data_IF_276428904131
#
_entry.id   IF_276428904131
#
_cell.length_a   1.000
_cell.length_b   1.000
_cell.length_c   1.000
_cell.angle_alpha   90.00
_cell.angle_beta   90.00
_cell.angle_gamma   90.00
#
_symmetry.space_group_name_H-M   'P 1'
#
loop_
_entity.id
_entity.type
_entity.pdbx_description
1 polymer ?
#
# COMPACT_ATOMS: atom_id res chain seq x y z
N UNK A 1 35.98 13.78 -15.12
CA UNK A 1 35.25 12.69 -14.46
C UNK A 1 34.68 11.92 -15.58
N UNK A 2 35.19 10.93 -16.49
CA UNK A 2 34.85 9.82 -17.35
C UNK A 2 34.71 8.60 -17.06
N UNK A 3 35.92 8.31 -16.13
CA UNK A 3 36.04 6.66 -16.16
C UNK A 3 34.92 6.09 -14.95
N UNK A 4 34.14 6.85 -14.34
CA UNK A 4 32.78 6.24 -12.78
C UNK A 4 31.95 5.73 -14.06
N UNK A 5 31.31 6.08 -14.71
CA UNK A 5 30.59 5.93 -16.06
C UNK A 5 30.37 5.14 -16.92
N UNK A 6 31.58 4.42 -17.21
CA UNK A 6 31.89 3.46 -18.02
C UNK A 6 31.55 1.77 -17.16
N UNK A 7 32.03 2.11 -15.77
CA UNK A 7 31.96 1.23 -15.10
C UNK A 7 30.36 1.11 -14.39
N UNK A 8 29.44 1.78 -14.46
CA UNK A 8 28.14 1.85 -14.17
C UNK A 8 27.66 1.14 -15.16
N UNK A 9 27.86 2.01 -16.44
CA UNK A 9 27.48 1.23 -17.81
C UNK A 9 27.69 -0.62 -17.61
N UNK A 10 28.93 -0.94 -17.53
CA UNK A 10 29.29 -2.29 -17.27
C UNK A 10 28.60 -3.17 -16.05
N UNK A 11 28.38 -2.55 -15.11
CA UNK A 11 27.89 -2.90 -14.13
C UNK A 11 25.67 -3.29 -14.32
N UNK A 12 25.57 -2.58 -15.24
CA UNK A 12 24.15 -2.44 -16.01
C UNK A 12 24.32 -4.03 -17.10
N UNK A 13 25.45 -4.05 -17.83
CA UNK A 13 25.45 -4.68 -18.45
C UNK A 13 25.88 -6.18 -18.79
N UNK A 14 25.78 -6.90 -17.28
CA UNK A 14 25.75 -8.37 -17.13
C UNK A 14 24.92 -9.33 -18.14
N UNK A 15 24.75 -10.56 -18.48
CA UNK A 15 25.04 -10.88 -19.51
C UNK A 15 23.32 -11.43 -18.84
N UNK A 16 22.27 -11.05 -19.79
CA UNK A 16 22.16 -10.70 -21.33
C UNK A 16 21.11 -9.39 -21.43
N UNK A 17 22.33 -8.78 -22.12
CA UNK A 17 22.41 -7.10 -22.48
C UNK A 17 21.52 -6.97 -24.06
N UNK A 18 20.72 -7.48 -24.19
CA UNK A 18 20.73 -7.30 -25.89
C UNK A 18 19.45 -5.94 -26.13
N UNK A 19 18.48 -6.15 -25.14
CA UNK A 19 17.19 -5.53 -25.63
C UNK A 19 17.51 -3.91 -24.48
N UNK A 20 18.22 -4.23 -23.19
CA UNK A 20 17.75 -3.42 -21.90
C UNK A 20 19.15 -2.09 -22.29
N UNK A 21 20.63 -2.46 -23.07
CA UNK A 21 21.47 -0.87 -23.48
C UNK A 21 20.94 -0.56 -24.34
N UNK A 22 20.66 -0.77 -25.50
CA UNK A 22 19.70 0.16 -26.37
C UNK A 22 18.52 1.29 -25.83
N UNK A 23 17.96 0.79 -24.79
CA UNK A 23 16.69 2.01 -23.91
C UNK A 23 18.17 2.67 -23.75
N UNK A 24 19.06 2.32 -22.55
CA UNK A 24 20.16 3.13 -21.56
C UNK A 24 20.86 3.91 -22.42
N UNK A 25 21.08 3.90 -23.90
CA UNK A 25 22.64 4.21 -24.65
C UNK A 25 22.28 5.86 -24.93
N UNK A 26 21.17 6.64 -25.23
CA UNK A 26 21.11 7.49 -26.30
C UNK A 26 21.08 8.92 -24.83
N UNK A 27 20.90 9.32 -23.58
CA UNK A 27 21.10 10.12 -23.43
C UNK A 27 22.42 11.23 -22.33
N UNK A 28 23.21 10.88 -22.70
CA UNK A 28 24.38 11.55 -22.15
C UNK A 28 24.22 13.04 -22.70
N UNK A 29 24.65 14.36 -22.11
CA UNK A 29 23.74 15.68 -21.80
C UNK A 29 23.54 16.72 -21.00
N UNK A 30 22.28 16.14 -20.57
CA UNK A 30 21.40 16.83 -19.79
C UNK A 30 21.70 16.28 -18.32
N UNK A 31 21.60 17.41 -17.15
CA UNK A 31 21.02 17.19 -15.70
C UNK A 31 19.93 16.18 -15.87
N UNK A 32 18.91 16.63 -16.18
CA UNK A 32 17.75 16.29 -15.83
C UNK A 32 17.88 14.50 -16.12
N UNK A 33 18.65 13.98 -17.13
CA UNK A 33 18.53 12.49 -18.20
C UNK A 33 19.36 12.05 -16.76
N UNK A 34 20.83 12.23 -16.69
CA UNK A 34 21.88 11.86 -15.34
C UNK A 34 20.81 11.90 -14.49
N UNK A 35 20.07 12.40 -13.71
CA UNK A 35 19.31 12.44 -12.33
C UNK A 35 18.36 11.41 -12.46
N UNK A 36 17.68 11.33 -13.56
CA UNK A 36 16.32 10.52 -13.58
C UNK A 36 16.76 8.65 -14.13
N UNK A 37 18.63 8.82 -14.71
CA UNK A 37 19.07 7.56 -14.79
C UNK A 37 19.64 7.18 -13.29
N UNK A 38 20.26 7.81 -12.84
CA UNK A 38 20.31 7.58 -11.28
C UNK A 38 19.54 7.24 -10.22
N UNK A 39 17.92 7.35 -10.66
CA UNK A 39 16.79 7.02 -9.83
C UNK A 39 16.85 5.67 -10.11
N UNK A 40 16.56 5.44 -11.79
CA UNK A 40 16.61 4.01 -12.05
C UNK A 40 17.58 2.81 -11.64
N UNK A 41 19.05 3.17 -11.77
CA UNK A 41 20.20 2.49 -10.71
C UNK A 41 20.01 2.25 -9.80
N UNK A 42 19.20 3.23 -8.89
CA UNK A 42 19.04 3.69 -6.94
C UNK A 42 17.92 2.17 -6.78
N UNK A 43 16.66 1.93 -7.63
CA UNK A 43 15.97 1.62 -7.67
C UNK A 43 15.84 -0.19 -8.56
N UNK A 44 16.91 -0.19 -9.20
CA UNK A 44 17.02 -1.67 -10.11
C UNK A 44 17.76 -2.41 -8.86
N UNK A 45 18.85 -1.69 -8.12
CA UNK A 45 19.84 -2.21 -7.24
C UNK A 45 18.92 -3.29 -6.15
N UNK A 46 17.40 -1.87 -5.81
CA UNK A 46 16.88 -2.64 -4.81
C UNK A 46 15.61 -3.62 -5.06
N UNK A 47 15.53 -3.78 -6.53
CA UNK A 47 14.59 -5.02 -7.57
C UNK A 47 15.08 -6.41 -7.11
N UNK A 48 16.59 -6.31 -7.24
CA UNK A 48 17.86 -7.34 -6.97
C UNK A 48 17.59 -7.39 -5.19
N UNK A 49 18.01 -6.54 -4.78
CA UNK A 49 17.96 -7.19 -2.67
C UNK A 49 16.17 -7.56 -2.50
N UNK A 50 15.20 -7.12 -3.23
CA UNK A 50 13.87 -7.70 -2.60
C UNK A 50 13.50 -8.90 -3.15
N UNK A 51 14.56 -9.19 -4.65
CA UNK A 51 14.16 -10.34 -5.24
C UNK A 51 14.92 -11.66 -4.52
N UNK A 52 16.39 -11.56 -3.82
CA UNK A 52 17.30 -12.12 -2.52
C UNK A 52 16.65 -12.07 -1.38
N UNK A 53 15.86 -11.20 -1.05
CA UNK A 53 15.36 -11.41 0.53
C UNK A 53 13.90 -12.39 0.40
N UNK A 54 13.23 -11.97 -1.06
CA UNK A 54 11.94 -12.88 -1.12
C UNK A 54 12.20 -14.23 -1.50
N UNK A 55 13.50 -14.47 -1.89
CA UNK A 55 13.86 -16.26 -2.24
C UNK A 55 13.51 -16.08 -3.82
N UNK A 56 13.09 -15.14 -4.53
CA UNK A 56 12.63 -14.99 -6.06
C UNK A 56 13.92 -14.93 -6.97
N UNK A 57 13.27 -16.18 -7.84
CA UNK A 57 14.15 -16.65 -9.30
C UNK A 57 13.82 -15.61 -10.39
N UNK A 58 14.25 -14.47 -10.48
CA UNK A 58 13.59 -13.52 -11.50
C UNK A 58 14.19 -14.15 -12.99
N UNK A 59 13.34 -13.91 -13.96
CA UNK A 59 13.24 -14.32 -15.33
C UNK A 59 12.75 -13.26 -15.97
N UNK A 60 13.97 -12.31 -17.07
CA UNK A 60 13.90 -11.60 -17.11
C UNK A 60 12.56 -11.61 -18.55
N UNK A 61 13.08 -12.95 -19.33
CA UNK A 61 12.22 -13.05 -20.58
C UNK A 61 10.52 -12.87 -20.49
N UNK A 62 10.72 -12.71 -18.65
CA UNK A 62 8.78 -12.78 -18.52
C UNK A 62 8.09 -11.69 -18.96
N UNK A 63 9.27 -10.59 -18.76
CA UNK A 63 9.01 -9.37 -18.67
C UNK A 63 8.98 -8.62 -19.81
N UNK A 64 6.92 -8.18 -20.64
CA UNK A 64 6.94 -7.76 -21.43
C UNK A 64 7.82 -6.16 -21.64
N UNK A 65 8.22 -6.08 -22.64
CA UNK A 65 8.80 -4.88 -23.01
C UNK A 65 7.81 -3.48 -22.74
N UNK A 66 6.44 -3.66 -23.23
CA UNK A 66 5.86 -2.33 -22.70
C UNK A 66 5.63 -2.02 -20.92
N UNK A 67 5.48 -3.29 -20.22
CA UNK A 67 5.42 -2.95 -18.89
C UNK A 67 6.89 -2.60 -18.68
N UNK A 68 8.29 -2.89 -19.09
CA UNK A 68 9.35 -2.35 -18.50
C UNK A 68 9.56 -1.12 -18.79
N UNK A 69 9.14 -0.56 -19.96
CA UNK A 69 9.07 1.15 -20.67
C UNK A 69 8.06 1.49 -19.87
N UNK A 70 6.70 1.46 -19.42
CA UNK A 70 6.25 2.29 -18.27
C UNK A 70 6.89 2.01 -16.82
N UNK A 71 7.77 1.15 -16.41
CA UNK A 71 8.14 1.15 -15.33
C UNK A 71 9.20 2.09 -15.24
N UNK A 72 10.19 1.69 -16.22
CA UNK A 72 11.22 2.66 -15.94
C UNK A 72 11.00 4.48 -16.45
N UNK A 73 10.03 4.73 -17.16
CA UNK A 73 9.75 5.93 -17.24
C UNK A 73 9.17 6.53 -15.95
N UNK A 74 8.12 5.68 -15.44
CA UNK A 74 7.42 6.41 -13.66
C UNK A 74 8.58 5.80 -13.12
N UNK A 75 9.26 5.29 -12.84
CA UNK A 75 10.79 5.09 -11.75
C UNK A 75 11.65 6.26 -11.64
N UNK A 76 11.97 6.43 -12.80
CA UNK A 76 13.05 7.65 -13.27
C UNK A 76 12.68 8.84 -12.65
N UNK A 77 10.97 9.08 -12.45
CA UNK A 77 10.54 10.23 -11.91
C UNK A 77 11.10 10.06 -10.46
N UNK A 78 10.88 9.15 -9.80
CA UNK A 78 10.97 9.05 -7.96
C UNK A 78 12.27 9.14 -7.66
N UNK A 79 12.14 10.00 -6.54
CA UNK A 79 13.44 10.03 -5.85
C UNK A 79 13.66 9.46 -4.90
N UNK A 80 11.99 9.32 -4.13
CA UNK A 80 11.81 8.98 -2.73
C UNK A 80 12.10 7.37 -2.38
N UNK A 81 12.51 7.00 -1.50
CA UNK A 81 13.45 5.84 -0.94
C UNK A 81 12.45 4.95 -1.30
N UNK A 82 10.76 5.45 -0.42
CA UNK A 82 9.37 4.10 -0.18
C UNK A 82 8.88 3.97 -1.64
N UNK A 83 8.62 4.95 -2.17
CA UNK A 83 8.15 4.79 -3.59
C UNK A 83 8.94 3.68 -4.67
N UNK A 84 10.31 3.62 -4.72
CA UNK A 84 11.46 2.79 -5.18
C UNK A 84 11.00 2.05 -5.04
N UNK A 85 11.07 1.12 -3.96
CA UNK A 85 10.72 0.26 -2.80
C UNK A 85 9.39 -0.76 -3.51
N UNK A 86 8.39 -0.15 -3.27
CA UNK A 86 7.09 -0.33 -3.95
C UNK A 86 7.40 -1.01 -5.49
N UNK A 87 8.06 -0.12 -6.20
CA UNK A 87 8.33 0.00 -7.59
C UNK A 87 9.31 -1.31 -7.89
N UNK A 88 10.06 -1.85 -6.78
CA UNK A 88 11.14 -2.57 -6.92
C UNK A 88 10.73 -3.98 -6.46
N UNK A 89 9.40 -3.62 -5.85
CA UNK A 89 8.89 -4.96 -5.38
C UNK A 89 7.57 -5.56 -6.47
N UNK A 90 7.30 -4.36 -7.38
CA UNK A 90 6.21 -4.60 -8.22
C UNK A 90 7.31 -5.63 -9.67
N UNK A 91 8.49 -4.67 -9.90
CA UNK A 91 9.03 -5.68 -11.02
C UNK A 91 9.47 -6.73 -10.57
N UNK A 92 10.29 -6.75 -8.92
CA UNK A 92 10.75 -7.97 -9.03
C UNK A 92 10.22 -9.57 -8.85
N UNK A 93 8.74 -9.18 -8.53
CA UNK A 93 7.37 -10.23 -8.63
C UNK A 93 6.97 -10.38 -10.36
N UNK A 94 6.64 -9.22 -10.98
CA UNK A 94 6.23 -9.87 -12.31
C UNK A 94 7.35 -10.59 -12.85
N UNK A 95 9.20 -10.43 -12.82
CA UNK A 95 9.62 -10.51 -12.99
C UNK A 95 9.88 -12.09 -12.63
N UNK A 96 9.68 -12.62 -11.72
CA UNK A 96 9.18 -14.19 -10.96
C UNK A 96 8.17 -14.84 -11.71
N UNK A 97 7.22 -14.05 -12.67
CA UNK A 97 6.06 -14.12 -12.74
C UNK A 97 4.95 -15.04 -11.70
N UNK A 98 5.16 -14.23 -10.46
CA UNK A 98 4.37 -14.65 -9.18
C UNK A 98 2.95 -13.28 -9.42
N UNK A 99 3.01 -12.22 -10.59
CA UNK A 99 2.53 -11.62 -10.63
C UNK A 99 2.28 -11.05 -12.21
N UNK A 100 1.11 -11.45 -12.78
CA UNK A 100 0.61 -10.49 -14.21
C UNK A 100 1.75 -9.13 -14.24
N UNK A 101 2.49 -8.90 -14.92
CA UNK A 101 2.72 -7.71 -15.67
C UNK A 101 1.72 -7.07 -15.85
N UNK A 102 1.13 -5.69 -15.14
CA UNK A 102 0.30 -4.78 -15.79
C UNK A 102 0.40 -3.49 -15.29
N UNK A 103 0.66 -2.30 -16.52
CA UNK A 103 0.92 -1.39 -16.23
C UNK A 103 0.37 -0.28 -15.90
N UNK A 104 -1.13 -0.77 -15.50
CA UNK A 104 -1.99 0.03 -14.49
C UNK A 104 -1.46 0.10 -12.94
N UNK A 105 -0.59 -0.91 -12.55
CA UNK A 105 -0.41 -1.08 -11.21
C UNK A 105 0.63 -0.38 -10.86
N UNK A 106 1.74 0.01 -12.63
CA UNK A 106 2.85 0.77 -12.54
C UNK A 106 2.30 2.48 -12.60
N UNK A 107 1.00 2.68 -12.91
CA UNK A 107 0.51 3.96 -12.82
C UNK A 107 0.10 4.45 -11.98
N UNK A 108 -0.59 3.49 -10.60
CA UNK A 108 -1.53 3.34 -9.98
C UNK A 108 -0.44 4.64 -8.82
N UNK A 109 1.24 3.55 -8.99
CA UNK A 109 1.94 3.81 -8.11
C UNK A 109 2.68 5.10 -8.14
N UNK A 110 2.25 5.57 -9.03
CA UNK A 110 3.12 6.72 -10.03
C UNK A 110 2.54 8.31 -9.43
N UNK A 111 1.10 7.35 -8.79
CA UNK A 111 0.25 8.77 -8.33
C UNK A 111 0.58 9.02 -6.99
N UNK A 112 1.16 8.19 -6.14
CA UNK A 112 1.27 8.17 -4.48
C UNK A 112 2.58 9.22 -3.97
N UNK A 113 2.08 9.69 -3.64
CA UNK A 113 3.28 10.74 -2.55
C UNK A 113 3.69 9.49 -1.58
N UNK A 114 5.12 10.09 -1.18
CA UNK A 114 5.88 8.98 0.32
C UNK A 114 4.62 8.95 1.23
N UNK A 115 3.90 9.62 1.76
CA UNK A 115 3.18 9.60 2.30
C UNK A 115 2.01 8.76 2.40
N UNK A 116 1.05 8.66 1.37
CA UNK A 116 0.50 7.34 0.54
C UNK A 116 0.87 6.13 0.74
N UNK A 117 2.21 5.82 0.05
CA UNK A 117 2.69 4.63 0.17
C UNK A 117 3.29 4.32 1.89
N UNK A 118 3.39 5.25 2.73
CA UNK A 118 3.22 4.71 4.27
C UNK A 118 1.34 4.04 4.84
N UNK A 119 0.49 5.09 4.18
CA UNK A 119 -0.72 4.55 4.39
C UNK A 119 -1.46 3.91 3.80
N UNK A 120 -0.84 3.14 2.62
CA UNK A 120 -1.00 2.08 2.16
C UNK A 120 -0.63 0.88 2.88
N UNK A 121 0.49 1.10 2.59
CA UNK A 121 1.32 -0.19 4.07
C UNK A 121 0.52 -0.50 4.91
N UNK A 122 -0.09 0.93 6.13
CA UNK A 122 -0.59 0.16 7.54
C UNK A 122 -1.56 -0.06 6.91
N UNK A 123 -2.68 0.74 6.34
CA UNK A 123 -3.78 -0.39 5.99
C UNK A 123 -3.72 -1.94 5.38
N UNK A 124 -2.61 -2.00 4.62
CA UNK A 124 -3.01 -3.27 4.05
C UNK A 124 -2.62 -4.44 5.14
N UNK A 125 -1.61 -3.85 5.76
CA UNK A 125 -1.08 -4.57 7.41
C UNK A 125 -2.11 -4.35 8.36
N UNK A 126 -2.44 -3.62 8.61
CA UNK A 126 -4.27 -3.99 9.78
C UNK A 126 -4.90 -4.95 9.03
N UNK A 127 -5.09 -4.99 7.55
CA UNK A 127 -6.71 -5.50 7.20
C UNK A 127 -6.18 -6.86 7.06
N UNK A 128 -4.98 -7.22 6.77
CA UNK A 128 -4.46 -8.79 6.50
C UNK A 128 -4.65 -9.75 7.60
N UNK A 129 -5.28 -10.90 7.02
CA UNK A 129 -5.69 -11.72 7.89
C UNK A 129 -4.91 -12.97 8.65
N UNK A 130 -3.76 -12.89 8.16
CA UNK A 130 -2.54 -14.03 8.80
C UNK A 130 -1.86 -12.70 9.79
N UNK A 131 -1.85 -11.14 9.89
CA UNK A 131 -1.28 -10.86 10.52
C UNK A 131 -1.50 -10.82 12.47
N UNK A 132 -0.78 -10.65 13.34
CA UNK A 132 -1.04 -11.02 14.53
C UNK A 132 -0.75 -9.32 15.28
N UNK A 133 -0.64 -8.51 14.65
CA UNK A 133 -0.45 -6.74 15.14
C UNK A 133 -1.59 -6.20 15.74
N UNK A 134 -1.47 -5.42 16.46
CA UNK A 134 -2.37 -4.23 17.26
C UNK A 134 -3.80 -4.17 16.22
N UNK A 135 -3.12 -3.55 15.08
CA UNK A 135 -3.71 -3.10 14.22
C UNK A 135 -5.57 -3.90 13.61
N UNK A 136 -4.63 -5.46 13.86
CA UNK A 136 -5.82 -6.14 13.38
C UNK A 136 -7.17 -6.09 14.52
N UNK A 137 -6.87 -5.74 15.75
CA UNK A 137 -8.04 -5.92 16.55
C UNK A 137 -9.34 -4.44 15.94
N UNK A 138 -8.64 -3.51 15.36
CA UNK A 138 -10.25 -2.56 14.43
C UNK A 138 -10.37 -3.28 12.85
N UNK A 139 -10.14 -4.59 12.85
CA UNK A 139 -10.67 -4.99 11.46
C UNK A 139 -12.22 -5.49 12.19
N UNK A 140 -13.19 -4.88 11.05
CA UNK A 140 -14.25 -5.04 11.04
C UNK A 140 -15.24 -6.03 10.08
N UNK A 141 -14.78 -7.51 10.25
CA UNK A 141 -15.06 -7.81 8.70
C UNK A 141 -14.79 -8.00 8.04
N UNK A 142 -13.22 -9.22 8.30
CA UNK A 142 -12.27 -9.19 7.23
C UNK A 142 -11.20 -8.46 6.60
N UNK A 143 -11.73 -6.98 5.47
CA UNK A 143 -10.64 -6.60 4.91
C UNK A 143 -11.28 -4.99 5.12
N UNK A 144 -11.64 -4.63 6.56
CA UNK A 144 -12.38 -2.78 6.63
C UNK A 144 -11.74 -2.15 8.35
N UNK A 145 -12.01 -0.93 7.87
CA UNK A 145 -10.80 -0.70 9.45
C UNK A 145 -11.95 0.89 9.37
N UNK A 146 -12.35 1.17 11.01
CA UNK A 146 -12.85 2.21 11.30
C UNK A 146 -12.01 3.58 10.42
N UNK A 147 -12.72 4.44 9.99
CA UNK A 147 -11.88 5.74 9.12
C UNK A 147 -11.31 6.63 9.94
N UNK A 148 -11.75 6.78 10.84
CA UNK A 148 -11.32 7.75 12.23
C UNK A 148 -10.78 7.44 13.08
N UNK A 149 -10.16 5.87 13.22
CA UNK A 149 -9.94 5.51 14.01
C UNK A 149 -8.15 5.11 13.39
N UNK A 150 -8.63 4.60 11.96
CA UNK A 150 -7.32 4.63 11.45
C UNK A 150 -6.47 5.66 11.37
N UNK A 151 -6.88 7.31 10.82
CA UNK A 151 -6.54 8.56 10.88
C UNK A 151 -5.87 8.80 12.28
N UNK A 152 -6.56 8.59 13.35
CA UNK A 152 -6.11 9.38 14.55
C UNK A 152 -5.13 8.42 15.17
N UNK A 153 -4.55 7.02 14.49
CA UNK A 153 -3.46 6.23 14.68
C UNK A 153 -2.24 6.96 14.04
N UNK A 154 -2.57 7.85 12.87
CA UNK A 154 -1.50 7.51 11.96
C UNK A 154 -1.10 8.70 11.81
N UNK A 155 -1.89 9.80 12.79
CA UNK A 155 -1.89 11.02 13.36
C UNK A 155 -0.55 11.13 13.95
N UNK A 156 -0.11 9.93 14.76
CA UNK A 156 0.76 9.86 15.61
C UNK A 156 2.16 9.68 14.94
N UNK A 157 2.39 9.69 13.68
CA UNK A 157 3.52 9.44 13.20
C UNK A 157 3.74 10.40 11.84
N UNK A 158 2.29 10.94 11.80
CA UNK A 158 1.87 11.81 10.55
C UNK A 158 0.57 12.62 10.48
N UNK A 159 0.92 13.76 11.35
CA UNK A 159 -0.42 14.28 11.81
C UNK A 159 -1.12 15.19 11.16
N UNK A 160 -0.30 15.88 9.65
CA UNK A 160 -0.79 16.88 8.87
C UNK A 160 -1.29 15.77 7.62
N UNK A 161 -0.85 14.84 7.74
CA UNK A 161 -0.76 14.43 6.25
C UNK A 161 -1.57 12.84 6.08
N UNK A 162 -2.05 12.22 7.39
CA UNK A 162 -2.50 11.10 7.69
C UNK A 162 -4.20 11.27 6.85
N UNK A 163 -4.73 12.54 7.01
CA UNK A 163 -6.26 12.64 6.32
C UNK A 163 -5.92 12.30 5.00
N UNK A 164 -5.43 13.55 4.50
CA UNK A 164 -4.85 13.54 3.17
C UNK A 164 -4.33 12.42 2.28
N UNK A 165 -3.65 11.74 3.15
CA UNK A 165 -2.98 10.44 1.86
C UNK A 165 -4.25 9.30 2.19
N UNK A 166 -5.37 9.14 2.87
CA UNK A 166 -6.49 8.49 2.99
C UNK A 166 -6.98 9.25 1.97
N UNK A 167 -7.61 10.29 1.74
CA UNK A 167 -8.43 10.69 1.11
C UNK A 167 -7.88 10.17 -0.45
N UNK A 168 -6.19 10.77 -0.45
CA UNK A 168 -5.77 10.69 -1.83
C UNK A 168 -6.17 9.11 -2.57
N UNK A 169 -5.66 8.17 -1.36
CA UNK A 169 -5.81 6.48 -1.94
C UNK A 169 -7.09 6.27 -1.82
N UNK A 170 -8.22 6.84 -1.42
CA UNK A 170 -9.57 6.47 -1.60
C UNK A 170 -9.91 7.33 -3.11
N UNK A 171 -9.40 8.42 -3.25
CA UNK A 171 -9.69 8.94 -4.71
C UNK A 171 -8.97 7.94 -6.18
N UNK A 172 -7.73 7.48 -5.81
CA UNK A 172 -6.82 6.70 -6.72
C UNK A 172 -7.63 5.01 -6.90
N UNK A 173 -8.35 4.94 -6.06
CA UNK A 173 -9.62 3.48 -6.15
C UNK A 173 -8.66 2.75 -5.48
N UNK A 174 -7.31 3.15 -4.47
CA UNK A 174 -6.77 1.75 -3.25
C UNK A 174 -7.70 1.58 -2.38
N UNK A 175 -8.29 2.29 -1.76
CA UNK A 175 -9.61 2.14 -0.69
C UNK A 175 -11.18 2.38 -1.07
N UNK A 176 -11.99 2.16 -0.81
CA UNK A 176 -13.21 2.77 -0.88
C UNK A 176 -14.10 2.85 0.63
N UNK A 177 -14.61 4.18 0.85
CA UNK A 177 -15.14 4.71 2.04
C UNK A 177 -16.43 4.04 2.00
N UNK A 178 -17.02 3.57 2.81
CA UNK A 178 -17.98 2.79 3.45
C UNK A 178 -18.68 3.59 4.53
N UNK A 179 -20.02 4.31 4.62
CA UNK A 179 -20.81 4.70 5.78
C UNK A 179 -21.91 3.63 6.02
N UNK A 180 -21.73 3.47 7.50
CA UNK A 180 -22.61 2.31 8.08
C UNK A 180 -23.36 2.94 8.86
N UNK A 181 -24.67 2.90 8.73
CA UNK A 181 -25.52 3.59 10.40
C UNK A 181 -25.69 2.43 10.85
N UNK A 182 -25.82 2.33 12.30
CA UNK A 182 -25.99 1.78 13.65
C UNK A 182 -27.77 1.94 13.31
N UNK A 183 -28.08 0.51 13.85
CA UNK A 183 -29.35 0.48 14.11
C UNK A 183 -29.53 1.07 15.86
N UNK A 184 -30.56 1.22 16.29
CA UNK A 184 -31.08 1.62 17.82
C UNK A 184 -30.59 0.37 18.28
N UNK A 185 -29.77 0.01 19.56
CA UNK A 185 -29.47 -1.43 19.68
C UNK A 185 -29.46 -0.82 21.25
N UNK A 186 -30.95 -1.86 22.09
CA UNK A 186 -31.14 -2.30 23.42
C UNK A 186 -29.43 -3.04 23.78
N UNK A 187 -29.07 -1.94 24.79
CA UNK A 187 -27.94 -2.68 25.60
C UNK A 187 -28.35 -3.49 26.56
N UNK A 188 -28.12 -4.55 26.72
CA UNK A 188 -28.41 -5.22 28.35
C UNK A 188 -27.55 -4.23 29.51
N UNK A 189 -28.44 -3.75 30.15
CA UNK A 189 -28.18 -3.60 31.95
C UNK A 189 -28.45 -4.12 32.51
N UNK A 190 -27.71 -5.10 33.36
CA UNK A 190 -27.97 -6.19 33.90
C UNK A 190 -28.34 -5.81 35.40
N UNK A 191 -27.83 -4.09 35.86
CA UNK A 191 -27.96 -3.39 37.12
C UNK A 191 -29.56 -3.12 37.44
N UNK A 192 -29.99 -2.54 36.20
CA UNK A 192 -31.47 -2.12 36.42
C UNK A 192 -32.50 -3.73 36.24
N UNK A 193 -32.12 -4.38 35.75
CA UNK A 193 -33.42 -6.02 36.16
C UNK A 193 -32.75 -6.14 36.85
N UNK A 194 -31.78 -6.56 37.98
CA UNK A 194 -31.41 -7.22 39.16
C UNK A 194 -31.81 -5.71 40.17
N UNK A 195 -32.74 -4.84 40.06
CA UNK A 195 -33.17 -3.79 40.94
C UNK A 195 -34.54 -4.20 40.37
N UNK A 196 -35.23 -4.09 39.80
CA UNK A 196 -36.59 -4.66 39.25
C UNK A 196 -36.67 -5.67 39.85
N UNK A 197 -36.08 -7.13 39.64
CA UNK A 197 -36.68 -7.98 40.01
C UNK A 197 -36.04 -8.32 42.23
N UNK A 198 -35.85 -7.21 42.37
CA UNK A 198 -35.74 -6.92 43.61
C UNK A 198 -36.86 -5.99 44.28
N UNK A 199 -38.00 -5.94 43.59
CA UNK A 199 -38.91 -4.92 43.36
C UNK A 199 -38.73 -3.20 44.09
N UNK A 200 -37.82 -3.11 43.17
CA UNK A 200 -37.20 -1.46 43.67
C UNK A 200 -37.96 -0.59 42.57
N UNK A 201 -38.60 0.28 42.80
CA UNK A 201 -39.56 1.35 41.78
C UNK A 201 -38.07 2.03 41.20
N UNK A 202 -37.24 1.57 40.20
CA UNK A 202 -35.94 2.07 39.96
C UNK A 202 -36.46 2.06 38.19
N UNK A 203 -36.48 3.80 37.55
CA UNK A 203 -36.66 4.29 36.73
C UNK A 203 -35.16 3.76 35.41
N UNK A 204 -35.97 3.27 34.36
CA UNK A 204 -34.27 2.77 34.08
C UNK A 204 -34.19 4.20 32.91
N UNK A 205 -32.57 4.06 33.29
CA UNK A 205 -31.66 4.74 32.76
C UNK A 205 -31.85 4.36 31.02
N UNK A 206 -32.66 5.28 30.15
CA UNK A 206 -32.96 5.28 29.07
C UNK A 206 -31.82 5.15 28.36
N UNK A 207 -30.50 6.34 28.39
CA UNK A 207 -29.38 6.80 27.81
C UNK A 207 -28.42 5.53 27.53
N UNK A 208 -28.30 5.11 29.28
CA UNK A 208 -27.74 3.51 29.30
C UNK A 208 -28.07 2.17 28.48
N UNK A 209 -29.18 2.27 28.41
CA UNK A 209 -30.20 0.84 28.16
C UNK A 209 -30.63 1.43 26.74
N UNK A 210 -30.32 2.61 25.75
CA UNK A 210 -30.57 2.51 24.35
C UNK A 210 -29.32 3.33 24.02
N UNK A 211 -28.22 2.16 23.29
CA UNK A 211 -26.93 3.38 22.97
C UNK A 211 -27.53 3.60 21.08
N UNK A 212 -27.14 4.75 21.42
CA UNK A 212 -28.07 5.39 20.14
C UNK A 212 -26.62 5.60 19.13
N UNK A 213 -26.80 4.39 18.27
CA UNK A 213 -25.49 3.95 17.33
C UNK A 213 -25.92 4.83 15.91
N UNK A 214 -26.74 5.20 15.48
CA UNK A 214 -27.43 5.89 14.82
C UNK A 214 -26.70 6.93 13.84
N UNK A 215 -25.49 7.62 14.80
CA UNK A 215 -24.07 8.00 14.29
C UNK A 215 -23.64 7.60 13.24
N UNK A 216 -23.33 7.96 11.68
CA UNK A 216 -22.86 7.53 10.61
C UNK A 216 -21.32 7.22 11.34
N UNK A 217 -21.33 5.74 11.00
CA UNK A 217 -19.63 5.28 10.99
C UNK A 217 -18.90 5.17 10.25
N UNK A 218 -17.64 5.88 9.32
CA UNK A 218 -17.06 5.81 8.22
C UNK A 218 -16.01 4.46 8.41
N UNK A 219 -15.84 3.93 7.11
CA UNK A 219 -15.10 3.01 7.39
C UNK A 219 -14.43 3.01 5.71
N UNK A 220 -12.88 2.52 6.09
CA UNK A 220 -12.38 2.34 4.42
C UNK A 220 -12.25 0.79 4.41
N UNK A 221 -12.49 -0.05 3.37
CA UNK A 221 -12.33 -1.03 3.28
C UNK A 221 -11.37 -1.18 2.04
N UNK A 222 -10.68 -2.38 1.47
CA UNK A 222 -9.86 -2.80 0.35
C UNK A 222 -11.18 -2.75 -0.62
N UNK A 223 -10.16 -2.20 -2.03
CA UNK A 223 -10.55 -2.20 -3.36
C UNK A 223 -10.28 -3.96 -3.61
N UNK A 224 -10.46 -4.16 -5.15
CA UNK A 224 -9.99 -5.26 -5.74
C UNK A 224 -8.31 -4.46 -6.34
N UNK A 225 -8.64 -3.28 -6.90
CA UNK A 225 -6.93 -2.92 -7.63
C UNK A 225 -6.53 -3.09 -6.10
N UNK A 226 -6.57 -2.19 -5.28
CA UNK A 226 -5.75 -2.00 -4.39
C UNK A 226 -5.01 -3.34 -3.44
N UNK A 227 -5.72 -4.09 -3.35
CA UNK A 227 -5.31 -5.94 -3.43
C UNK A 227 -4.61 -5.97 -4.09
N UNK A 228 -4.96 -6.05 -5.61
CA UNK A 228 -3.76 -6.30 -6.51
C UNK A 228 -2.48 -5.62 -6.23
N UNK A 229 -2.76 -4.29 -6.26
CA UNK A 229 -1.25 -3.78 -5.72
C UNK A 229 -0.60 -4.26 -4.54
N UNK A 230 -1.39 -4.53 -3.55
CA UNK A 230 -0.69 -5.06 -2.46
C UNK A 230 -0.40 -6.03 -2.49
N UNK A 231 -1.10 -7.42 -3.31
CA UNK A 231 -0.50 -8.84 -3.76
C UNK A 231 0.95 -8.21 -4.32
N UNK A 232 1.08 -7.47 -5.07
CA UNK A 232 2.04 -6.99 -6.09
C UNK A 232 3.50 -6.32 -5.10
N UNK A 233 2.88 -5.67 -4.09
CA UNK A 233 4.02 -4.70 -3.48
C UNK A 233 4.43 -4.45 -2.28
N UNK A 234 3.56 -5.89 -1.74
CA UNK A 234 3.84 -5.93 -0.40
C UNK A 234 4.60 -7.36 0.12
N UNK A 235 5.31 -7.92 0.96
CA UNK A 235 6.25 -9.13 1.02
C UNK A 235 5.11 -10.10 1.79
N UNK A 236 4.24 -10.64 1.43
CA UNK A 236 3.44 -11.81 1.95
C UNK A 236 2.64 -12.38 1.15
N UNK A 237 2.59 -13.91 1.15
CA UNK A 237 2.13 -15.21 0.66
C UNK A 237 0.79 -15.43 0.79
N UNK A 238 -0.20 -14.63 1.37
CA UNK A 238 -1.54 -14.60 2.04
C UNK A 238 -2.55 -14.48 0.95
N UNK A 239 -2.84 -14.21 0.15
CA UNK A 239 -4.02 -14.03 -1.15
C UNK A 239 -4.11 -15.02 -1.96
N UNK A 240 -3.80 -16.55 -1.25
CA UNK A 240 -4.37 -17.58 -1.97
C UNK A 240 -5.82 -17.72 -1.49
#
# INVERSE_FOLDING_TARGET
MGEDIGKVAEAIVGPPAGSFADVYGVVIGDRIANWRLQNVIRAHAKVQSVADAAGLKMVVAKIPERFAYSWFEEVSKQDNGDLQTLFAKLLARAAAGQIAPDERLTRMLSLFTPSDARVFNAFYAAVDPSDKSPLMRQAISRRQVARGSFIDKLRTDMPEEAAKSVEALENIGCFQRRVRFGKKVFAYDPSWMRSVARGQAVEPDWDKLIKDRTEPVEFIAATELGELLAKATLDRAAFS
#
